data_IF_953848299143
#
_entry.id   IF_953848299143
#
_cell.length_a   1.000
_cell.length_b   1.000
_cell.length_c   1.000
_cell.angle_alpha   90.00
_cell.angle_beta   90.00
_cell.angle_gamma   90.00
#
_symmetry.space_group_name_H-M   'P 1'
#
loop_
_entity.id
_entity.type
_entity.pdbx_description
1 polymer ?
#
# COMPACT_ATOMS: atom_id res chain seq x y z
N UNK A 1 -32.70 8.78 -9.80
CA UNK A 1 -31.69 8.25 -10.13
C UNK A 1 -31.47 7.47 -8.76
N UNK A 2 -30.45 6.42 -8.44
CA UNK A 2 -29.68 5.52 -7.45
C UNK A 2 -28.70 6.24 -6.54
N UNK A 3 -28.55 6.10 -5.50
CA UNK A 3 -27.71 6.57 -4.31
C UNK A 3 -26.78 5.66 -4.27
N UNK A 4 -25.63 6.09 -4.09
CA UNK A 4 -24.64 4.67 -3.84
C UNK A 4 -23.57 5.49 -2.82
N UNK A 5 -23.55 4.47 -1.95
CA UNK A 5 -22.05 4.41 -0.42
C UNK A 5 -21.22 3.76 -0.85
N UNK A 6 -19.84 3.81 -0.07
CA UNK A 6 -18.68 3.57 0.40
C UNK A 6 -18.66 2.55 1.49
N UNK A 7 -18.42 1.24 1.45
CA UNK A 7 -18.93 0.03 2.53
C UNK A 7 -17.97 -0.69 2.83
N UNK A 8 -16.82 -0.42 2.26
CA UNK A 8 -15.43 -0.73 2.91
C UNK A 8 -14.44 -0.45 2.01
N UNK A 9 -13.12 -0.61 2.85
CA UNK A 9 -11.80 0.37 2.04
C UNK A 9 -10.75 -0.06 2.77
N UNK A 10 -9.40 -0.43 1.51
CA UNK A 10 -8.54 -1.00 2.00
C UNK A 10 -7.28 0.03 1.49
N UNK A 11 -5.83 -0.34 2.10
CA UNK A 11 -4.84 0.41 1.52
C UNK A 11 -3.71 -0.45 1.98
N UNK A 12 -2.84 0.08 0.70
CA UNK A 12 -1.53 -0.44 1.47
C UNK A 12 -0.29 1.30 0.98
N UNK A 13 0.22 1.57 2.14
CA UNK A 13 0.71 3.18 1.90
C UNK A 13 2.18 3.40 2.49
N UNK A 14 3.03 4.48 1.97
CA UNK A 14 4.15 4.43 2.87
C UNK A 14 4.26 5.29 4.19
N UNK A 15 3.04 5.35 4.95
CA UNK A 15 2.45 5.47 6.25
C UNK A 15 1.76 4.34 6.89
N UNK A 16 1.48 3.15 6.25
CA UNK A 16 0.78 2.38 6.61
C UNK A 16 0.15 1.20 6.29
N UNK A 17 -0.06 -0.18 6.14
CA UNK A 17 -0.36 -1.16 5.11
C UNK A 17 -1.66 -1.06 5.65
N UNK A 18 -2.50 -0.78 6.28
CA UNK A 18 -3.79 -0.99 7.14
C UNK A 18 -4.58 0.48 7.40
N UNK A 19 -5.53 0.29 7.91
CA UNK A 19 -6.79 1.50 7.82
C UNK A 19 -6.21 2.43 9.25
N UNK A 20 -5.61 1.53 10.42
CA UNK A 20 -5.46 1.97 11.67
C UNK A 20 -4.07 2.39 11.39
N UNK A 21 -2.76 1.68 10.69
CA UNK A 21 -1.88 1.99 10.76
C UNK A 21 -1.78 3.49 10.07
N UNK A 22 -2.85 3.82 8.98
CA UNK A 22 -2.82 5.11 8.22
C UNK A 22 -2.96 6.18 8.84
N UNK A 23 -4.09 5.75 9.53
CA UNK A 23 -5.10 6.98 10.82
C UNK A 23 -4.01 7.35 11.71
N UNK A 24 -3.21 6.29 12.10
CA UNK A 24 -2.66 6.48 13.32
C UNK A 24 -1.43 7.49 12.60
N UNK A 25 -0.89 7.33 11.81
CA UNK A 25 0.57 8.16 11.06
C UNK A 25 0.04 9.46 10.19
N UNK A 26 -1.25 9.27 10.29
CA UNK A 26 -2.61 10.69 10.08
C UNK A 26 -2.16 11.94 10.92
N UNK A 27 -2.67 11.05 12.48
CA UNK A 27 -2.82 11.55 13.81
C UNK A 27 -1.77 12.60 13.98
N UNK A 28 -0.51 11.28 14.03
CA UNK A 28 0.61 11.72 14.87
C UNK A 28 1.78 12.64 14.03
N UNK A 29 1.25 13.04 12.40
CA UNK A 29 2.19 13.56 11.55
C UNK A 29 2.92 12.77 10.99
N UNK A 30 3.38 11.34 10.86
CA UNK A 30 4.18 10.32 10.73
C UNK A 30 4.23 10.59 9.73
N UNK A 31 6.03 10.33 9.07
CA UNK A 31 5.65 10.65 7.89
C UNK A 31 6.45 9.34 7.13
N UNK A 32 6.15 9.04 5.60
CA UNK A 32 5.83 7.62 5.14
C UNK A 32 7.62 7.83 4.34
N UNK A 33 8.47 9.17 4.23
CA UNK A 33 9.67 9.13 3.22
C UNK A 33 10.76 8.66 3.79
N UNK A 34 11.12 8.18 3.08
CA UNK A 34 12.32 7.20 3.69
C UNK A 34 13.78 8.10 2.54
N UNK A 35 14.86 7.92 2.97
CA UNK A 35 16.26 7.87 1.65
C UNK A 35 15.83 6.52 0.94
N UNK A 36 16.48 6.58 -0.72
CA UNK A 36 16.12 5.81 -1.75
C UNK A 36 17.75 5.49 -1.84
N UNK A 37 18.08 4.50 -1.69
CA UNK A 37 19.66 4.12 -1.85
C UNK A 37 19.57 3.87 -3.29
N UNK A 38 18.72 3.12 -4.21
CA UNK A 38 18.77 2.68 -5.42
C UNK A 38 18.65 4.12 -6.06
N UNK A 39 17.92 4.92 -5.85
CA UNK A 39 18.26 6.31 -6.54
C UNK A 39 19.25 7.41 -6.49
N UNK A 40 20.02 6.93 -5.32
CA UNK A 40 20.99 7.24 -5.08
C UNK A 40 22.71 6.94 -6.17
N UNK A 41 22.46 5.53 -6.29
CA UNK A 41 23.47 4.28 -6.73
C UNK A 41 23.36 4.85 -8.25
N UNK A 42 22.17 5.06 -8.11
CA UNK A 42 21.92 4.75 -9.89
C UNK A 42 22.18 6.83 -10.74
N UNK A 43 23.06 7.68 -9.38
CA UNK A 43 23.14 9.19 -9.73
C UNK A 43 21.97 10.21 -9.43
N UNK A 44 20.62 9.59 -9.09
CA UNK A 44 19.65 10.58 -9.33
C UNK A 44 19.72 11.66 -8.55
N UNK A 45 18.89 12.95 -8.93
CA UNK A 45 19.08 14.19 -8.29
C UNK A 45 18.00 14.24 -6.66
N UNK A 46 16.76 13.24 -7.00
CA UNK A 46 16.28 12.79 -5.86
C UNK A 46 16.28 12.03 -5.28
N UNK A 47 17.00 11.71 -3.67
CA UNK A 47 17.29 10.29 -3.46
C UNK A 47 16.17 9.93 -1.79
N UNK A 48 15.02 10.50 -2.91
CA UNK A 48 13.80 10.02 -1.53
C UNK A 48 13.03 9.49 -2.29
N UNK A 49 12.21 8.59 -1.29
CA UNK A 49 10.89 8.41 -1.46
C UNK A 49 9.65 7.87 -0.73
N UNK A 50 8.35 7.80 -0.99
CA UNK A 50 7.06 7.25 0.18
C UNK A 50 7.28 5.68 -0.58
N UNK A 51 7.93 4.46 0.17
CA UNK A 51 8.09 3.17 0.10
C UNK A 51 6.89 2.62 1.01
N UNK A 52 6.25 1.56 0.70
CA UNK A 52 5.34 1.13 1.30
C UNK A 52 6.61 -0.41 2.07
N UNK A 53 6.55 -0.63 2.98
CA UNK A 53 7.37 -1.31 3.55
C UNK A 53 7.37 -2.73 3.21
N UNK A 54 5.89 -3.40 3.24
CA UNK A 54 5.68 -4.14 2.60
C UNK A 54 5.76 -4.48 1.45
N UNK A 55 6.32 -6.38 1.38
CA UNK A 55 6.45 -6.98 0.30
C UNK A 55 5.01 -7.77 0.09
N UNK A 56 4.44 -7.64 -1.13
CA UNK A 56 3.67 -8.38 -1.79
C UNK A 56 3.73 -9.88 -2.00
N UNK A 57 4.92 -9.85 -2.81
CA UNK A 57 5.38 -11.49 -2.80
C UNK A 57 5.84 -12.54 -1.36
N UNK A 58 5.79 -11.54 -0.40
CA UNK A 58 6.13 -12.61 0.44
C UNK A 58 4.19 -12.63 1.51
N UNK A 59 3.44 -12.10 0.98
CA UNK A 59 2.25 -12.67 1.61
C UNK A 59 1.57 -13.09 0.74
N UNK A 60 1.11 -12.73 -0.51
CA UNK A 60 0.31 -13.82 -1.32
C UNK A 60 1.16 -14.72 -1.76
N UNK A 61 0.32 -16.11 -2.18
CA UNK A 61 1.21 -17.10 -3.14
C UNK A 61 1.24 -17.14 -4.33
N UNK A 62 2.49 -17.74 -5.04
CA UNK A 62 3.01 -17.04 -5.98
C UNK A 62 1.92 -17.63 -7.14
N UNK A 63 0.89 -18.31 -7.46
CA UNK A 63 0.32 -18.30 -8.56
C UNK A 63 -0.63 -17.06 -8.43
N UNK A 64 -1.30 -16.52 -7.73
CA UNK A 64 -1.63 -15.60 -7.34
C UNK A 64 -1.19 -14.42 -8.18
N UNK A 65 0.25 -14.23 -7.55
CA UNK A 65 1.03 -12.96 -8.12
C UNK A 65 1.80 -13.14 -9.31
N UNK A 66 1.50 -14.40 -10.31
CA UNK A 66 2.36 -14.55 -11.43
C UNK A 66 2.47 -13.63 -12.67
N UNK A 67 0.83 -12.94 -12.61
CA UNK A 67 1.19 -11.86 -13.46
C UNK A 67 1.11 -10.93 -12.91
N UNK A 68 1.17 -10.17 -11.64
CA UNK A 68 1.38 -9.10 -11.21
C UNK A 68 2.47 -8.30 -10.72
N UNK A 69 2.76 -7.25 -11.50
CA UNK A 69 3.36 -6.36 -11.09
C UNK A 69 3.85 -5.91 -9.65
N UNK A 70 4.34 -5.30 -8.51
CA UNK A 70 4.78 -5.07 -7.22
C UNK A 70 3.55 -4.23 -7.23
N UNK A 71 2.92 -3.03 -7.88
CA UNK A 71 1.41 -2.21 -7.84
C UNK A 71 0.39 -2.94 -7.65
N UNK A 72 0.66 -3.85 -9.14
CA UNK A 72 -0.48 -5.07 -8.66
C UNK A 72 -0.81 -5.81 -7.26
N UNK A 73 0.04 -5.99 -7.27
CA UNK A 73 0.26 -7.18 -6.21
C UNK A 73 -0.54 -6.48 -4.27
N UNK A 74 0.39 -4.85 -4.44
CA UNK A 74 -0.39 -4.33 -3.40
C UNK A 74 -1.83 -3.63 -3.67
N UNK A 75 -2.08 -3.80 -4.64
CA UNK A 75 -3.49 -3.47 -5.05
C UNK A 75 -4.44 -4.72 -5.03
N UNK A 76 -3.92 -6.03 -4.89
CA UNK A 76 -4.57 -7.28 -4.43
C UNK A 76 -4.71 -7.25 -2.91
N UNK A 77 -3.63 -6.97 -2.15
CA UNK A 77 -3.90 -6.41 -0.93
C UNK A 77 -4.99 -5.77 -0.55
N UNK A 78 -4.87 -4.37 -0.87
CA UNK A 78 -5.73 -3.42 -0.62
C UNK A 78 -7.55 -3.83 -1.26
N UNK A 79 -7.75 -4.76 -1.98
CA UNK A 79 -8.72 -5.10 -2.27
C UNK A 79 -9.31 -6.10 -1.65
N UNK A 80 -8.24 -7.22 -1.02
CA UNK A 80 -8.47 -8.10 0.14
C UNK A 80 -9.15 -7.57 1.61
N UNK A 81 -8.10 -6.59 2.16
CA UNK A 81 -9.00 -5.53 3.05
C UNK A 81 -9.88 -5.08 2.81
N UNK A 82 -10.00 -4.42 1.73
CA UNK A 82 -11.89 -3.83 1.15
C UNK A 82 -12.86 -4.54 1.77
N UNK A 83 -12.27 -6.02 1.30
CA UNK A 83 -13.86 -7.04 0.49
C UNK A 83 -14.01 -7.59 2.23
N UNK A 84 -13.26 -7.41 2.68
CA UNK A 84 -13.24 -8.14 4.67
C UNK A 84 -13.78 -7.28 5.25
N UNK A 85 -13.28 -5.61 5.01
CA UNK A 85 -13.63 -4.48 5.42
C UNK A 85 -15.64 -4.62 5.42
N UNK A 86 -15.74 -4.67 4.34
CA UNK A 86 -17.17 -4.58 3.83
C UNK A 86 -17.96 -5.89 4.08
N UNK A 87 -17.79 -6.70 4.83
CA UNK A 87 -18.25 -8.13 5.30
C UNK A 87 -18.74 -9.22 4.02
N UNK A 88 -18.23 -9.10 3.18
CA UNK A 88 -18.47 -9.89 1.67
C UNK A 88 -17.57 -11.25 1.74
#
# INVERSE_FOLDING_TARGET
MRRVVVTGMGIISSIGNTLDEVTESLRQAKPGIIFAQDYADLGFRSQVKGDPRLDPYEQLDRRVTRFMGKGAAWNYLAMQQAIADAGL
#
